data_IF_005897004733
#
_entry.id   IF_005897004733
#
_cell.length_a   1.000
_cell.length_b   1.000
_cell.length_c   1.000
_cell.angle_alpha   90.00
_cell.angle_beta   90.00
_cell.angle_gamma   90.00
#
_symmetry.space_group_name_H-M   'P 1'
#
loop_
_entity.id
_entity.type
_entity.pdbx_description
1 polymer ?
#
# COMPACT_ATOMS: atom_id res chain seq x y z
N UNK A 1 30.17 58.46 -43.26
CA UNK A 1 29.57 57.02 -43.22
C UNK A 1 29.62 56.09 -41.26
N UNK A 2 29.01 56.33 -40.70
CA UNK A 2 28.99 55.52 -39.85
C UNK A 2 28.09 54.07 -39.59
N UNK A 3 28.70 52.87 -39.92
CA UNK A 3 27.93 51.68 -40.27
C UNK A 3 27.82 50.86 -38.54
N UNK A 4 26.08 51.09 -38.26
CA UNK A 4 25.80 51.13 -36.47
C UNK A 4 25.20 49.32 -36.89
N UNK A 5 26.18 48.31 -36.02
CA UNK A 5 26.00 47.19 -36.41
C UNK A 5 25.13 46.64 -34.92
N UNK A 6 23.91 46.34 -35.23
CA UNK A 6 22.76 45.58 -34.58
C UNK A 6 23.58 44.25 -34.00
N UNK A 7 23.97 44.03 -32.55
CA UNK A 7 23.94 43.10 -31.78
C UNK A 7 22.58 42.24 -31.23
N UNK A 8 22.04 41.43 -32.03
CA UNK A 8 21.00 40.76 -31.73
C UNK A 8 21.78 39.75 -30.18
N UNK A 9 20.94 40.25 -28.92
CA UNK A 9 21.42 39.24 -27.81
C UNK A 9 20.17 38.35 -28.21
N UNK A 10 20.53 36.85 -28.74
CA UNK A 10 19.39 35.90 -28.37
C UNK A 10 19.43 35.61 -27.13
N UNK A 11 17.64 35.54 -25.80
CA UNK A 11 17.49 35.34 -25.00
C UNK A 11 16.99 34.07 -25.17
N UNK A 12 17.54 32.91 -25.02
CA UNK A 12 17.59 31.23 -24.83
C UNK A 12 16.80 31.67 -23.79
N UNK A 13 15.32 31.60 -23.58
CA UNK A 13 14.30 31.23 -22.48
C UNK A 13 14.19 29.46 -22.56
N UNK A 14 15.03 28.95 -21.80
CA UNK A 14 14.64 27.78 -21.56
C UNK A 14 13.46 27.63 -20.22
N UNK A 15 12.90 27.38 -21.54
CA UNK A 15 11.40 27.07 -21.04
C UNK A 15 11.93 25.70 -20.05
N UNK A 16 11.54 25.36 -18.86
CA UNK A 16 11.61 24.69 -18.02
C UNK A 16 10.71 23.70 -18.47
N UNK A 17 10.36 22.67 -19.59
CA UNK A 17 9.59 21.77 -19.49
C UNK A 17 8.97 21.19 -18.06
N UNK A 18 8.32 20.72 -17.69
CA UNK A 18 7.71 20.42 -16.73
C UNK A 18 8.21 18.87 -16.60
N UNK A 19 9.02 18.45 -15.39
CA UNK A 19 9.31 17.45 -15.19
C UNK A 19 8.44 16.54 -15.00
N UNK A 20 8.24 15.18 -16.10
CA UNK A 20 7.43 14.44 -16.16
C UNK A 20 7.65 13.11 -15.48
N UNK A 21 7.46 13.34 -14.33
CA UNK A 21 7.77 11.56 -13.32
C UNK A 21 7.80 10.60 -14.07
N UNK A 22 8.29 9.54 -13.91
CA UNK A 22 8.53 8.56 -15.02
C UNK A 22 7.62 7.44 -13.68
N UNK A 23 6.26 7.33 -14.43
CA UNK A 23 5.47 6.11 -14.04
C UNK A 23 6.27 4.67 -14.45
N UNK A 24 6.22 4.22 -13.85
CA UNK A 24 6.36 2.26 -14.74
C UNK A 24 5.39 1.46 -13.61
N UNK A 25 4.92 0.73 -14.63
CA UNK A 25 3.80 -0.41 -14.37
C UNK A 25 4.85 -1.59 -14.16
N UNK A 26 4.91 -2.39 -13.03
CA UNK A 26 5.52 -3.17 -12.53
C UNK A 26 4.70 -4.51 -12.01
N UNK A 27 5.36 -6.06 -12.39
CA UNK A 27 5.01 -7.17 -12.55
C UNK A 27 5.86 -8.16 -11.48
N UNK A 28 5.18 -8.57 -10.48
CA UNK A 28 6.25 -9.86 -9.59
C UNK A 28 5.20 -10.79 -9.52
N UNK A 29 6.32 -11.81 -10.32
CA UNK A 29 5.50 -13.06 -9.99
C UNK A 29 5.83 -13.51 -8.63
N UNK A 30 4.20 -14.55 -8.43
CA UNK A 30 4.34 -15.13 -7.05
C UNK A 30 3.56 -16.58 -7.44
N UNK A 31 3.95 -17.60 -6.52
CA UNK A 31 3.01 -18.62 -6.43
C UNK A 31 1.86 -19.20 -6.75
N UNK A 32 0.92 -18.03 -6.59
CA UNK A 32 -0.12 -17.81 -5.93
C UNK A 32 -0.69 -17.10 -7.87
N UNK A 33 -0.01 -16.31 -8.63
CA UNK A 33 -0.32 -15.61 -9.65
C UNK A 33 1.11 -14.73 -9.82
N UNK A 34 0.49 -13.53 -9.88
CA UNK A 34 0.91 -12.01 -10.06
C UNK A 34 1.14 -10.76 -8.98
N UNK A 35 1.92 -10.21 -8.49
CA UNK A 35 1.47 -8.37 -8.33
C UNK A 35 1.74 -7.71 -9.13
N UNK A 36 0.97 -6.62 -9.08
CA UNK A 36 1.58 -5.60 -10.29
C UNK A 36 1.13 -4.37 -9.38
N UNK A 37 1.98 -3.48 -9.91
CA UNK A 37 2.22 -1.94 -9.43
C UNK A 37 2.47 -0.92 -9.64
N UNK A 38 2.40 -0.12 -9.28
CA UNK A 38 3.14 1.55 -10.10
C UNK A 38 4.33 2.02 -9.50
N UNK A 39 5.65 2.00 -9.99
CA UNK A 39 6.66 2.66 -9.49
C UNK A 39 7.17 3.88 -10.08
N UNK A 40 7.31 5.21 -9.59
CA UNK A 40 6.74 6.45 -9.31
C UNK A 40 8.91 6.73 -8.76
N UNK A 41 9.41 6.99 -10.14
CA UNK A 41 10.95 7.64 -9.56
C UNK A 41 11.09 8.73 -10.19
N UNK A 42 11.50 9.64 -9.59
CA UNK A 42 12.07 10.97 -9.57
C UNK A 42 13.25 11.05 -10.85
N UNK A 43 12.34 12.22 -11.67
CA UNK A 43 13.82 12.41 -13.20
C UNK A 43 15.26 12.61 -12.45
N UNK A 44 15.46 12.81 -11.58
CA UNK A 44 17.06 12.99 -11.17
C UNK A 44 17.09 11.82 -10.72
N UNK A 45 16.47 10.67 -10.30
CA UNK A 45 16.45 9.34 -9.82
C UNK A 45 16.72 9.52 -8.40
N UNK A 46 16.45 8.49 -7.66
CA UNK A 46 16.70 8.29 -6.14
C UNK A 46 17.30 7.06 -5.56
N UNK A 47 18.03 7.47 -4.39
CA UNK A 47 18.35 5.86 -3.74
C UNK A 47 17.77 5.58 -2.74
N UNK A 48 16.70 5.90 -1.94
CA UNK A 48 15.38 5.48 -1.37
C UNK A 48 14.39 5.20 -2.32
N UNK A 49 14.10 4.28 -1.99
CA UNK A 49 12.68 3.87 -2.21
C UNK A 49 11.39 3.74 -1.47
N UNK A 50 10.05 4.33 -1.25
CA UNK A 50 9.09 3.87 -0.11
C UNK A 50 8.00 2.72 -0.62
N UNK A 51 8.00 1.92 -0.21
CA UNK A 51 6.77 0.89 -0.45
C UNK A 51 5.56 0.78 0.15
N UNK A 52 4.57 1.72 -0.19
CA UNK A 52 3.59 1.64 0.01
C UNK A 52 2.53 0.67 0.44
N UNK A 53 2.16 -0.06 1.63
CA UNK A 53 1.29 -1.08 2.07
C UNK A 53 0.20 -0.57 2.17
N UNK A 54 -1.29 -0.76 1.55
CA UNK A 54 -2.05 -0.91 1.87
C UNK A 54 -3.17 -1.57 3.40
N UNK A 55 -3.60 -0.71 3.77
CA UNK A 55 -4.95 -1.32 5.00
C UNK A 55 -5.55 -2.06 4.55
N UNK A 56 -6.32 -2.79 5.26
CA UNK A 56 -7.49 -4.09 4.66
C UNK A 56 -8.44 -4.06 3.77
N UNK A 57 -8.98 -4.71 3.57
CA UNK A 57 -10.53 -4.89 2.44
C UNK A 57 -9.35 -4.60 1.12
N UNK A 58 -10.49 -4.95 0.33
CA UNK A 58 -10.07 -4.50 -1.31
C UNK A 58 -9.80 -3.53 -1.51
N UNK A 59 -8.12 -2.83 -1.60
CA UNK A 59 -7.63 -1.47 -1.52
C UNK A 59 -6.71 -1.86 -2.74
N UNK A 60 -7.25 -0.72 -4.14
CA UNK A 60 -5.83 -1.03 -4.96
C UNK A 60 -4.98 0.15 -5.02
N UNK A 61 -3.97 -0.25 -5.82
CA UNK A 61 -2.86 0.53 -5.63
C UNK A 61 -2.91 2.37 -5.12
N UNK A 62 -3.68 2.60 -5.75
CA UNK A 62 -4.38 4.37 -5.46
C UNK A 62 -4.64 4.41 -3.89
N UNK A 63 -5.36 3.46 -3.55
CA UNK A 63 -5.90 4.06 -1.83
C UNK A 63 -7.30 3.85 -2.31
N UNK A 64 -8.26 3.48 -3.54
CA UNK A 64 -9.79 3.03 -3.85
C UNK A 64 -9.98 1.67 -3.63
N UNK A 65 -11.32 1.86 -2.73
CA UNK A 65 -11.68 0.51 -2.37
C UNK A 65 -13.33 0.39 -3.94
N UNK A 66 -12.93 -0.96 -4.21
CA UNK A 66 -14.20 -1.32 -5.11
C UNK A 66 -15.58 -1.04 -4.72
N UNK A 67 -15.83 -1.29 -3.36
CA UNK A 67 -17.40 -0.13 -3.11
C UNK A 67 -17.52 1.23 -3.20
N UNK A 68 -16.53 1.43 -3.86
CA UNK A 68 -17.25 3.08 -4.30
C UNK A 68 -16.77 4.14 -3.48
N UNK A 69 -15.51 3.29 -2.76
CA UNK A 69 -14.76 4.43 -2.18
C UNK A 69 -13.42 4.81 -2.88
N UNK A 70 -13.05 5.93 -3.23
CA UNK A 70 -12.31 6.72 -4.19
C UNK A 70 -11.74 7.94 -3.66
N UNK A 71 -10.20 7.75 -2.89
CA UNK A 71 -9.40 8.82 -1.93
C UNK A 71 -8.69 9.05 -3.04
N UNK A 72 -8.16 7.93 -4.02
CA UNK A 72 -6.61 8.17 -4.64
C UNK A 72 -5.30 8.50 -3.55
N UNK A 73 -5.27 8.09 -2.33
CA UNK A 73 -4.79 8.80 -0.72
C UNK A 73 -3.50 8.02 -1.44
N UNK A 74 -3.29 7.21 -1.72
CA UNK A 74 -1.94 6.00 -2.25
C UNK A 74 -1.00 6.99 -3.30
N UNK A 75 -2.02 7.22 -4.42
CA UNK A 75 -1.51 7.90 -5.49
C UNK A 75 -1.14 9.24 -4.93
N UNK A 76 -1.50 10.22 -4.45
CA UNK A 76 -1.23 11.38 -4.17
C UNK A 76 -0.16 11.83 -2.77
N UNK A 77 -0.01 10.30 -2.24
CA UNK A 77 1.56 10.27 -1.48
C UNK A 77 2.21 10.04 -2.37
N UNK A 78 2.64 8.74 -3.17
CA UNK A 78 3.57 8.49 -4.31
C UNK A 78 3.53 10.06 -4.85
N UNK A 79 2.96 11.05 -5.47
CA UNK A 79 3.26 12.37 -6.00
C UNK A 79 3.97 13.16 -4.81
N UNK A 80 3.64 13.60 -3.94
CA UNK A 80 4.69 13.71 -2.68
C UNK A 80 5.65 13.42 -2.62
N UNK A 81 5.53 12.23 -2.55
CA UNK A 81 7.26 11.46 -2.45
C UNK A 81 8.20 12.27 -3.47
N UNK A 82 7.32 12.16 -4.70
CA UNK A 82 8.11 12.11 -6.13
C UNK A 82 8.73 13.56 -5.92
N UNK A 83 8.00 14.59 -6.20
CA UNK A 83 8.17 16.21 -5.25
C UNK A 83 9.32 16.79 -4.43
N UNK A 84 9.62 15.60 -3.41
CA UNK A 84 11.01 15.32 -2.42
C UNK A 84 11.94 14.73 -3.05
N UNK A 85 12.18 14.28 -4.25
CA UNK A 85 13.28 13.70 -4.79
C UNK A 85 12.91 11.93 -4.08
N UNK A 86 12.12 11.42 -3.81
CA UNK A 86 11.65 9.94 -3.33
C UNK A 86 11.33 9.30 -4.16
N UNK A 87 11.65 7.99 -4.14
CA UNK A 87 10.95 6.89 -5.34
C UNK A 87 9.74 6.40 -4.73
N UNK A 88 8.46 5.57 -4.87
CA UNK A 88 7.73 5.17 -4.61
C UNK A 88 7.25 3.82 -5.27
N UNK A 89 7.10 2.76 -4.45
CA UNK A 89 6.53 2.03 -5.43
C UNK A 89 4.85 1.54 -4.62
N UNK A 90 3.65 1.51 -5.28
CA UNK A 90 2.44 1.40 -4.45
C UNK A 90 1.81 -0.02 -5.43
N UNK A 91 0.87 -0.77 -5.09
CA UNK A 91 0.87 -2.08 -5.71
C UNK A 91 -0.24 -2.63 -5.04
N UNK A 92 -0.96 -3.34 -6.24
CA UNK A 92 -2.62 -3.91 -5.80
C UNK A 92 -2.67 -4.79 -4.89
N UNK A 93 -3.24 -5.18 -3.70
CA UNK A 93 -3.07 -6.37 -3.11
C UNK A 93 -3.84 -8.29 -4.09
N UNK A 94 -3.50 -9.08 -3.41
CA UNK A 94 -3.83 -10.44 -4.13
C UNK A 94 -5.36 -9.95 -4.19
N UNK A 95 -5.80 -10.68 -5.79
CA UNK A 95 -6.97 -10.40 -6.48
C UNK A 95 -7.47 -9.29 -6.82
N UNK A 96 -6.72 -8.16 -6.30
CA UNK A 96 -7.50 -6.78 -6.38
C UNK A 96 -6.20 -6.46 -8.09
N UNK A 97 -7.30 -5.53 -8.43
CA UNK A 97 -7.08 -4.73 -9.54
C UNK A 97 -5.78 -5.36 -10.91
N UNK A 98 -4.49 -5.38 -11.06
CA UNK A 98 -3.72 -5.75 -12.01
C UNK A 98 -2.83 -6.62 -11.06
N UNK A 99 -3.44 -7.36 -9.80
CA UNK A 99 -2.69 -8.33 -9.82
C UNK A 99 -3.43 -9.63 -9.34
N UNK A 100 -3.28 -10.58 -10.45
CA UNK A 100 -4.40 -11.75 -10.42
C UNK A 100 -4.16 -13.20 -10.08
N UNK A 101 -4.72 -13.81 -9.65
CA UNK A 101 -4.33 -15.26 -9.56
C UNK A 101 -4.23 -15.87 -10.75
N UNK A 102 -3.52 -16.85 -10.82
CA UNK A 102 -3.69 -17.24 -11.65
C UNK A 102 -4.37 -19.07 -11.97
N UNK A 103 -4.80 -18.83 -11.18
CA UNK A 103 -6.16 -20.31 -11.16
C UNK A 103 -7.18 -19.24 -10.57
N UNK A 104 -8.30 -18.97 -11.49
CA UNK A 104 -9.77 -18.36 -11.05
C UNK A 104 -10.37 -18.58 -10.05
N UNK A 105 -9.98 -20.28 -9.33
CA UNK A 105 -11.10 -20.52 -8.03
C UNK A 105 -10.25 -20.44 -7.16
N UNK A 106 -9.25 -19.30 -6.98
CA UNK A 106 -8.59 -18.93 -5.78
C UNK A 106 -9.59 -17.57 -5.47
N UNK A 107 -10.60 -16.70 -6.54
CA UNK A 107 -10.97 -15.65 -6.34
C UNK A 107 -12.60 -15.87 -5.65
N UNK A 108 -12.51 -16.89 -5.18
CA UNK A 108 -14.04 -17.58 -4.38
C UNK A 108 -13.58 -18.18 -3.14
N UNK A 109 -12.33 -18.11 -2.26
CA UNK A 109 -11.84 -18.65 -1.53
C UNK A 109 -10.93 -17.45 -0.69
N UNK A 110 -11.73 -16.14 -0.58
CA UNK A 110 -11.07 -14.94 -0.23
C UNK A 110 -10.72 -15.53 2.01
N UNK A 111 -11.31 -16.21 2.35
CA UNK A 111 -11.29 -16.61 3.85
C UNK A 111 -9.77 -17.64 3.86
N UNK A 112 -9.12 -18.28 2.48
CA UNK A 112 -7.79 -18.59 2.50
C UNK A 112 -6.68 -17.18 2.59
N UNK A 113 -7.06 -16.38 2.03
CA UNK A 113 -5.86 -15.37 3.01
C UNK A 113 -5.69 -14.95 4.31
N UNK A 114 -4.04 -15.04 4.45
CA UNK A 114 -3.78 -14.55 5.96
C UNK A 114 -2.74 -13.60 5.62
N UNK A 115 -2.79 -13.26 7.23
CA UNK A 115 -1.55 -12.00 7.35
C UNK A 115 -0.15 -12.61 6.77
N UNK A 116 0.31 -13.49 7.08
CA UNK A 116 1.45 -14.06 6.50
C UNK A 116 1.51 -13.98 4.58
N UNK A 117 0.63 -14.13 4.27
CA UNK A 117 0.71 -13.84 2.32
C UNK A 117 0.97 -12.53 1.99
N UNK A 118 0.31 -11.52 2.40
CA UNK A 118 0.23 -10.13 2.43
C UNK A 118 1.68 -9.65 2.99
N UNK A 119 2.14 -10.13 4.12
CA UNK A 119 3.88 -9.86 4.60
C UNK A 119 4.80 -10.60 3.36
N UNK A 120 4.58 -11.80 3.20
CA UNK A 120 5.86 -12.24 1.99
C UNK A 120 5.25 -11.52 0.75
N UNK A 121 4.13 -10.90 0.50
CA UNK A 121 4.06 -9.78 -0.99
C UNK A 121 4.82 -8.83 -0.80
N UNK A 122 4.93 -8.05 0.47
CA UNK A 122 5.98 -6.90 1.40
C UNK A 122 7.29 -7.08 1.09
N UNK A 123 7.48 -8.39 1.47
CA UNK A 123 9.24 -8.68 1.40
C UNK A 123 9.54 -8.70 -0.27
N UNK A 124 8.33 -9.75 -1.07
CA UNK A 124 9.11 -9.46 -2.92
C UNK A 124 8.88 -8.65 -3.45
N UNK A 125 8.26 -7.55 -3.02
CA UNK A 125 8.42 -5.81 -3.54
C UNK A 125 9.51 -5.34 -2.68
N UNK A 126 9.89 -5.56 -1.79
CA UNK A 126 11.14 -5.31 -1.41
C UNK A 126 12.07 -5.47 -2.12
N UNK A 127 12.53 -7.22 -1.89
CA UNK A 127 13.84 -7.47 -3.17
C UNK A 127 13.36 -7.13 -4.14
N UNK A 128 12.48 -6.58 -4.98
CA UNK A 128 12.09 -6.01 -6.32
C UNK A 128 12.93 -4.71 -6.26
N UNK A 129 12.50 -3.95 -5.54
CA UNK A 129 13.04 -2.53 -5.19
C UNK A 129 14.69 -2.51 -4.90
N UNK A 130 15.15 -3.75 -3.89
CA UNK A 130 16.71 -3.67 -3.81
C UNK A 130 17.57 -4.37 -5.47
N UNK A 131 16.55 -5.18 -6.37
CA UNK A 131 17.12 -5.73 -7.45
C UNK A 131 17.40 -4.71 -8.49
N UNK A 132 16.13 -3.71 -8.37
CA UNK A 132 16.28 -2.24 -9.14
C UNK A 132 17.02 -1.13 -8.38
N UNK A 133 17.79 -1.47 -7.42
CA UNK A 133 19.82 -0.56 -7.11
C UNK A 133 18.93 0.55 -6.06
N UNK A 134 17.58 0.36 -5.21
CA UNK A 134 17.61 1.20 -4.71
C UNK A 134 18.15 0.88 -2.96
N UNK A 135 18.48 1.40 -2.26
CA UNK A 135 19.70 0.98 -1.04
C UNK A 135 19.00 1.44 -0.04
N UNK A 136 18.33 2.06 -0.44
CA UNK A 136 17.34 3.03 1.65
C UNK A 136 15.90 2.42 0.92
N UNK A 137 15.38 1.25 1.92
CA UNK A 137 13.73 0.99 1.46
C UNK A 137 13.11 1.34 2.95
N UNK A 138 11.59 1.75 3.00
CA UNK A 138 11.22 2.36 4.02
C UNK A 138 9.85 1.67 3.61
N UNK A 139 9.54 1.37 4.13
CA UNK A 139 8.07 0.27 4.31
C UNK A 139 6.96 1.53 4.92
N UNK A 140 5.93 1.91 4.07
CA UNK A 140 4.96 3.01 4.65
C UNK A 140 3.88 1.79 4.90
N UNK A 141 3.48 1.69 5.66
CA UNK A 141 1.87 1.67 6.05
C UNK A 141 1.11 2.70 5.63
N UNK A 142 0.02 2.32 4.72
CA UNK A 142 -1.24 2.90 4.81
C UNK A 142 -1.90 2.96 5.75
N UNK A 143 -2.91 2.23 6.21
CA UNK A 143 -4.09 2.27 7.56
C UNK A 143 -4.24 1.12 8.19
N UNK A 144 -4.15 0.96 9.48
CA UNK A 144 -4.78 -0.63 10.08
C UNK A 144 -3.37 -1.41 9.79
N UNK A 145 -4.27 -2.57 9.08
CA UNK A 145 -3.31 -4.04 8.83
C UNK A 145 -1.64 -3.86 8.13
N UNK A 146 -2.15 -2.69 6.98
CA UNK A 146 -0.80 -2.30 5.96
C UNK A 146 0.30 -2.33 7.23
N UNK A 147 0.09 -1.57 8.54
CA UNK A 147 1.11 -0.89 9.51
C UNK A 147 1.88 -2.29 10.21
N UNK A 148 0.96 -3.29 10.75
CA UNK A 148 1.55 -4.58 11.22
C UNK A 148 2.07 -5.24 9.77
N UNK A 149 1.71 -5.15 8.69
CA UNK A 149 2.34 -6.24 7.28
C UNK A 149 3.68 -5.18 7.70
N UNK A 150 3.77 -4.12 7.78
CA UNK A 150 4.91 -3.62 7.36
C UNK A 150 6.04 -3.70 8.64
N UNK A 151 5.60 -3.76 9.81
CA UNK A 151 6.67 -3.87 10.83
C UNK A 151 6.76 -4.92 11.08
N UNK A 152 6.12 -6.34 10.58
CA UNK A 152 6.77 -7.72 10.37
C UNK A 152 7.84 -7.71 10.01
N UNK A 153 7.44 -7.30 8.03
CA UNK A 153 8.39 -7.37 7.23
C UNK A 153 9.19 -6.95 7.34
N UNK A 154 9.14 -5.87 7.98
CA UNK A 154 10.68 -5.36 8.42
C UNK A 154 11.50 -5.76 9.43
N UNK A 155 11.35 -6.86 10.30
CA UNK A 155 11.64 -8.04 11.15
C UNK A 155 12.11 -8.65 10.26
N UNK A 156 11.90 -9.37 8.99
CA UNK A 156 12.34 -10.46 8.49
C UNK A 156 13.30 -9.59 7.57
N UNK A 157 13.55 -9.04 6.75
CA UNK A 157 14.26 -7.57 6.15
C UNK A 157 14.94 -7.03 6.43
N UNK A 158 16.62 -7.49 6.33
CA UNK A 158 17.90 -6.62 6.71
C UNK A 158 17.73 -5.21 5.47
N UNK A 159 17.15 -5.46 4.50
CA UNK A 159 17.43 -4.41 3.35
C UNK A 159 16.21 -3.24 3.72
N UNK A 160 15.57 -3.29 4.54
CA UNK A 160 14.70 -2.31 5.73
C UNK A 160 15.42 -1.55 5.88
N UNK A 161 15.43 0.20 5.89
CA UNK A 161 16.14 0.90 6.67
C UNK A 161 15.34 1.95 7.38
N UNK A 162 13.88 1.67 7.17
CA UNK A 162 12.94 2.18 8.20
C UNK A 162 11.58 1.95 8.07
N UNK A 163 10.53 1.55 9.02
CA UNK A 163 8.83 1.91 8.60
C UNK A 163 8.58 2.69 8.88
N UNK A 164 7.68 3.37 8.51
CA UNK A 164 6.44 4.48 8.60
C UNK A 164 4.96 3.96 9.26
N UNK A 165 4.70 4.17 10.29
CA UNK A 165 3.60 3.55 10.78
C UNK A 165 2.18 4.90 10.41
N UNK A 166 1.51 4.47 9.67
CA UNK A 166 0.79 5.57 9.37
C UNK A 166 -0.66 4.78 9.95
N UNK A 167 -1.22 5.48 11.44
CA UNK A 167 -2.74 5.21 11.35
C UNK A 167 -2.95 3.45 12.24
N UNK A 168 -1.69 3.22 12.27
CA UNK A 168 -1.36 1.72 12.42
C UNK A 168 -2.00 1.47 13.99
N UNK A 169 -2.64 -0.25 14.20
CA UNK A 169 -2.48 -0.19 15.72
C UNK A 169 -1.69 -0.51 16.04
N UNK A 170 -2.03 0.09 17.86
CA UNK A 170 -1.21 0.28 18.94
C UNK A 170 -1.93 -0.92 19.78
N UNK A 171 -3.52 -1.23 19.31
CA UNK A 171 -3.49 -2.65 19.77
C UNK A 171 -3.62 -3.88 20.02
N UNK A 172 -4.03 -5.14 20.31
CA UNK A 172 -4.18 -6.26 19.38
C UNK A 172 -5.54 -6.56 18.94
N UNK A 173 -5.60 -6.73 17.64
CA UNK A 173 -7.04 -6.79 16.88
C UNK A 173 -8.14 -7.29 16.88
N UNK A 174 -8.47 -7.99 17.84
CA UNK A 174 -9.39 -8.43 18.76
C UNK A 174 -10.29 -6.98 19.74
N UNK A 175 -9.24 -6.63 20.33
CA UNK A 175 -9.66 -5.07 21.13
C UNK A 175 -10.42 -3.90 20.10
N UNK A 176 -9.07 -3.73 18.47
CA UNK A 176 -9.75 -2.67 17.68
C UNK A 176 -11.09 -2.96 17.50
N UNK A 177 -11.20 -4.21 17.06
CA UNK A 177 -12.51 -4.94 16.54
C UNK A 177 -13.74 -4.91 17.82
N UNK A 178 -13.58 -5.07 18.62
CA UNK A 178 -14.52 -4.82 19.70
C UNK A 178 -14.53 -3.19 19.95
N UNK A 179 -13.88 -2.37 19.70
CA UNK A 179 -13.86 -1.08 19.65
C UNK A 179 -14.47 -0.27 18.59
N UNK A 180 -14.23 -0.74 17.59
CA UNK A 180 -14.86 -0.11 16.30
C UNK A 180 -16.18 -0.53 16.48
N UNK A 181 -16.60 -1.63 16.40
CA UNK A 181 -17.78 -2.82 16.20
C UNK A 181 -18.43 -2.06 17.27
N UNK A 182 -18.47 -2.01 18.42
CA UNK A 182 -19.19 -1.43 19.68
C UNK A 182 -19.13 0.20 19.06
N UNK A 183 -18.58 1.14 18.55
CA UNK A 183 -18.94 1.99 18.48
C UNK A 183 -20.34 2.44 17.29
N UNK A 184 -20.03 1.42 16.03
CA UNK A 184 -20.98 1.46 14.97
C UNK A 184 -22.01 0.70 15.66
N UNK A 185 -22.12 -0.51 16.70
CA UNK A 185 -23.61 -0.87 17.00
C UNK A 185 -24.38 0.04 17.93
N UNK A 186 -23.67 0.65 18.71
CA UNK A 186 -24.19 1.39 19.97
C UNK A 186 -25.14 2.03 19.20
N UNK A 187 -25.75 2.43 18.19
CA UNK A 187 -26.56 3.93 17.53
C UNK A 187 -27.26 2.90 16.79
N UNK A 188 -27.10 1.88 16.16
CA UNK A 188 -27.80 1.08 15.54
C UNK A 188 -28.16 -0.14 16.03
N UNK A 189 -27.45 -1.14 16.78
CA UNK A 189 -28.61 -2.38 17.50
C UNK A 189 -27.10 -2.66 18.53
N UNK A 190 -27.59 -1.91 19.45
CA UNK A 190 -26.83 -2.48 20.67
C UNK A 190 -26.63 -4.03 21.08
N UNK A 191 -27.89 -4.45 21.20
CA UNK A 191 -27.84 -6.03 20.90
C UNK A 191 -26.84 -6.86 20.93
N UNK A 192 -26.85 -6.55 19.73
CA UNK A 192 -25.57 -7.18 18.74
C UNK A 192 -23.73 -7.16 19.59
N UNK A 193 -23.62 -6.75 20.55
CA UNK A 193 -22.51 -6.09 20.60
C UNK A 193 -22.02 -7.30 21.71
N UNK A 194 -22.62 -8.05 22.51
CA UNK A 194 -22.80 -9.36 23.50
C UNK A 194 -22.31 -10.03 22.44
N UNK A 195 -23.24 -10.49 21.16
CA UNK A 195 -22.44 -11.78 20.09
C UNK A 195 -20.65 -11.11 19.34
N UNK A 196 -20.50 -9.99 19.42
CA UNK A 196 -19.28 -9.13 18.66
C UNK A 196 -18.39 -10.01 19.71
N UNK A 197 -18.78 -9.92 21.17
CA UNK A 197 -17.87 -10.09 22.24
C UNK A 197 -17.53 -11.80 22.30
N UNK A 198 -18.61 -12.18 22.32
CA UNK A 198 -18.81 -13.90 22.12
C UNK A 198 -17.87 -14.57 20.81
N UNK A 199 -18.27 -13.74 20.08
CA UNK A 199 -17.80 -14.27 18.55
C UNK A 199 -15.72 -14.07 18.76
N UNK A 200 -15.43 -12.87 19.05
CA UNK A 200 -14.13 -12.58 18.96
C UNK A 200 -13.50 -12.96 20.00
N UNK A 201 -14.57 -14.01 21.03
CA UNK A 201 -13.36 -14.77 22.56
C UNK A 201 -13.01 -16.11 21.44
N UNK A 202 -14.20 -16.26 21.02
CA UNK A 202 -14.13 -17.44 20.03
C UNK A 202 -13.12 -17.88 19.40
N UNK A 203 -13.10 -17.08 18.56
CA UNK A 203 -11.69 -16.99 17.18
C UNK A 203 -10.74 -16.63 17.62
N UNK A 204 -10.03 -16.42 19.76
CA UNK A 204 -9.20 -16.26 19.67
C UNK A 204 -8.78 -17.09 20.79
N UNK A 205 -9.93 -17.83 20.61
CA UNK A 205 -9.74 -19.46 21.82
C UNK A 205 -9.25 -20.67 20.40
N UNK A 206 -9.37 -20.36 18.91
CA UNK A 206 -9.10 -20.53 17.56
C UNK A 206 -10.31 -21.67 16.98
N UNK A 207 -11.71 -21.55 17.98
CA UNK A 207 -12.98 -22.24 17.44
C UNK A 207 -13.47 -21.30 16.57
N UNK A 208 -14.18 -22.21 15.81
CA UNK A 208 -15.13 -21.37 14.30
C UNK A 208 -16.54 -20.50 15.50
N UNK A 209 -17.27 -19.91 14.58
CA UNK A 209 -18.29 -19.25 14.45
C UNK A 209 -19.93 -20.08 14.23
N UNK A 210 -19.38 -21.34 13.67
CA UNK A 210 -20.62 -21.83 13.19
C UNK A 210 -21.98 -21.87 14.24
N UNK A 211 -21.48 -22.23 15.18
CA UNK A 211 -22.49 -22.24 16.10
C UNK A 211 -23.24 -20.69 16.86
N UNK A 212 -23.01 -19.66 16.38
CA UNK A 212 -23.06 -18.17 17.08
C UNK A 212 -24.84 -17.88 16.57
N UNK A 213 -25.40 -17.94 16.95
CA UNK A 213 -26.74 -17.27 16.09
C UNK A 213 -26.65 -16.03 15.74
N UNK A 214 -27.48 -15.96 14.40
CA UNK A 214 -27.74 -14.72 13.47
C UNK A 214 -28.07 -13.41 14.08
#
# INVERSE_FOLDING_TARGET
MKTFRYLIAGLLLLAALPSQSKEEEISVSRSWGKLSGTLTVPDEGSDAAVLIIAGSGPTDRNGNSGSGLITNTYYMLARALEKEGIASLRYDKQGIGGSRYQDPELYKQEDRLRLADYIADAEALTDYLKERGFRKIILVAGHSEGSLVALVAATESPDVAAVISLAGAGYPIDEILQLQLTRELISYNPGLILNVQSILSRLKQGKTTEDIPA
#
